data_IF_517825083925
#
_entry.id   IF_517825083925
#
_cell.length_a   1.000
_cell.length_b   1.000
_cell.length_c   1.000
_cell.angle_alpha   90.00
_cell.angle_beta   90.00
_cell.angle_gamma   90.00
#
_symmetry.space_group_name_H-M   'P 1'
#
loop_
_entity.id
_entity.type
_entity.pdbx_description
1 polymer ?
#
# COMPACT_ATOMS: atom_id res chain seq x y z
N UNK A 1 21.98 -45.60 43.51
CA UNK A 1 21.42 -44.39 43.04
C UNK A 1 21.91 -43.30 42.09
N UNK A 2 21.68 -43.31 40.54
CA UNK A 2 21.05 -42.57 40.07
C UNK A 2 21.04 -41.03 40.20
N UNK A 3 22.24 -40.79 39.07
CA UNK A 3 22.44 -39.23 39.10
C UNK A 3 23.54 -39.45 37.84
N UNK A 4 22.34 -39.61 36.41
CA UNK A 4 23.06 -39.73 35.10
C UNK A 4 21.83 -39.28 34.37
N UNK A 5 20.72 -38.89 34.66
CA UNK A 5 19.45 -38.80 33.87
C UNK A 5 19.61 -37.48 33.91
N UNK A 6 19.61 -36.62 34.84
CA UNK A 6 19.17 -35.29 34.61
C UNK A 6 19.71 -34.09 33.97
N UNK A 7 21.28 -34.34 33.72
CA UNK A 7 21.81 -33.15 32.20
C UNK A 7 20.92 -33.32 30.79
N UNK A 8 20.66 -34.91 30.47
CA UNK A 8 20.59 -34.50 28.81
C UNK A 8 18.97 -34.23 28.43
N UNK A 9 18.05 -33.61 29.35
CA UNK A 9 16.99 -32.91 29.61
C UNK A 9 16.99 -31.37 29.26
N UNK A 10 17.88 -30.88 29.41
CA UNK A 10 17.99 -29.53 30.10
C UNK A 10 18.38 -28.63 28.49
N UNK A 11 19.25 -30.33 27.60
CA UNK A 11 19.48 -29.64 26.14
C UNK A 11 18.37 -29.96 24.99
N UNK A 12 17.59 -30.69 25.42
CA UNK A 12 15.97 -30.73 24.23
C UNK A 12 14.90 -29.63 24.52
N UNK A 13 14.94 -28.93 25.73
CA UNK A 13 14.54 -27.85 25.59
C UNK A 13 14.05 -26.32 25.68
N UNK A 14 15.16 -26.66 24.58
CA UNK A 14 15.83 -24.77 24.55
C UNK A 14 15.95 -24.58 22.78
N UNK A 15 15.06 -24.97 22.22
CA UNK A 15 15.37 -24.67 20.80
C UNK A 15 13.99 -24.66 19.76
N UNK A 16 12.71 -24.31 20.67
CA UNK A 16 11.19 -24.52 20.44
C UNK A 16 10.94 -23.03 20.80
N UNK A 17 11.70 -22.12 20.52
CA UNK A 17 10.76 -20.30 21.03
C UNK A 17 11.79 -19.39 19.59
N UNK A 18 12.28 -19.29 19.24
CA UNK A 18 12.77 -18.78 18.05
C UNK A 18 11.90 -19.06 16.97
N UNK A 19 11.18 -19.42 16.66
CA UNK A 19 10.13 -19.56 15.67
C UNK A 19 8.46 -18.99 15.43
N UNK A 20 8.18 -17.56 15.30
CA UNK A 20 6.83 -16.49 16.03
C UNK A 20 6.95 -15.17 15.64
N UNK A 21 7.66 -14.48 14.77
CA UNK A 21 7.86 -13.21 14.18
C UNK A 21 7.63 -13.44 12.64
N UNK A 22 6.76 -14.11 11.92
CA UNK A 22 6.52 -13.77 11.04
C UNK A 22 5.69 -12.44 10.88
N UNK A 23 6.76 -11.31 10.67
CA UNK A 23 5.94 -10.02 10.46
C UNK A 23 4.59 -10.57 9.27
N UNK A 24 3.32 -10.67 9.10
CA UNK A 24 2.47 -10.95 8.33
C UNK A 24 2.51 -9.26 7.60
N UNK A 25 3.21 -9.65 6.74
CA UNK A 25 3.22 -8.64 5.32
C UNK A 25 1.65 -8.14 5.21
N UNK A 26 0.91 -7.17 5.44
CA UNK A 26 -0.11 -6.68 4.73
C UNK A 26 -0.36 -7.12 3.24
N UNK A 27 -1.64 -8.16 3.36
CA UNK A 27 -1.57 -8.41 1.68
C UNK A 27 -2.82 -7.99 1.05
N UNK A 28 -3.27 -7.68 0.30
CA UNK A 28 -4.25 -7.25 -0.52
C UNK A 28 -4.75 -5.78 -0.40
N UNK A 29 -6.12 -4.96 0.23
CA UNK A 29 -6.42 -3.94 0.20
C UNK A 29 -5.65 -3.42 1.09
N UNK A 30 -5.43 -3.90 2.19
CA UNK A 30 -5.11 -3.78 3.43
C UNK A 30 -3.22 -3.12 3.22
N UNK A 31 -3.01 -3.79 2.43
CA UNK A 31 -1.57 -3.71 2.31
C UNK A 31 -0.80 -2.41 1.72
N UNK A 32 -2.26 -1.34 1.33
CA UNK A 32 -2.01 0.12 0.59
C UNK A 32 -2.96 0.91 1.61
N UNK A 33 -3.52 0.39 2.42
CA UNK A 33 -4.69 1.33 3.66
C UNK A 33 -4.18 1.98 4.46
N UNK A 34 -4.22 3.62 3.95
CA UNK A 34 -3.44 4.42 5.35
C UNK A 34 -3.39 5.56 4.20
N UNK A 35 -3.06 6.67 4.82
CA UNK A 35 -3.12 8.51 4.95
C UNK A 35 -1.28 8.02 4.21
N UNK A 36 -1.33 8.65 3.22
CA UNK A 36 0.03 8.99 1.99
C UNK A 36 0.27 10.01 1.96
N UNK A 37 1.13 10.84 1.97
CA UNK A 37 2.00 12.09 1.22
C UNK A 37 3.04 11.59 -0.16
N UNK A 38 3.10 13.17 -0.60
CA UNK A 38 3.98 13.15 -1.47
C UNK A 38 4.92 14.22 -1.83
N UNK A 39 5.52 14.16 -2.41
CA UNK A 39 6.77 14.99 -2.89
C UNK A 39 5.98 16.79 -3.24
N UNK A 40 4.76 16.61 -3.67
CA UNK A 40 3.76 17.41 -4.81
C UNK A 40 2.58 18.15 -3.37
N UNK A 41 3.15 17.64 -2.16
CA UNK A 41 1.88 18.17 -0.97
C UNK A 41 0.60 17.16 -1.25
N UNK A 42 0.49 16.42 -2.42
CA UNK A 42 -0.71 15.63 -2.22
C UNK A 42 -0.96 14.46 -1.32
N UNK A 43 -1.96 14.36 -0.44
CA UNK A 43 -2.42 13.30 0.66
C UNK A 43 -3.50 12.87 -0.30
N UNK A 44 -2.91 11.56 0.15
CA UNK A 44 -3.89 10.04 -0.94
C UNK A 44 -4.29 9.29 0.88
N UNK A 45 -5.41 9.17 0.67
CA UNK A 45 -6.37 8.40 2.17
C UNK A 45 -6.45 7.30 1.23
N UNK A 46 -6.01 6.05 1.20
CA UNK A 46 -6.60 4.61 0.67
C UNK A 46 -7.47 4.23 2.16
N UNK A 47 -8.92 3.57 1.66
CA UNK A 47 -9.37 3.34 2.89
C UNK A 47 -9.25 1.59 2.46
N UNK A 48 -9.33 0.66 3.45
CA UNK A 48 -9.13 -0.85 3.56
C UNK A 48 -10.91 -1.40 2.85
N UNK A 49 -11.92 -0.56 2.40
CA UNK A 49 -12.79 -0.97 1.85
C UNK A 49 -13.08 -0.84 0.14
N UNK A 50 -11.40 -0.55 0.04
CA UNK A 50 -11.66 -0.43 -1.43
C UNK A 50 -12.22 1.05 -2.12
N UNK A 51 -11.85 2.17 -1.46
CA UNK A 51 -12.59 3.26 -1.75
C UNK A 51 -11.24 3.97 -1.37
N UNK A 52 -11.27 5.49 -2.13
CA UNK A 52 -9.90 6.38 -1.72
C UNK A 52 -10.34 7.22 -2.03
N UNK A 53 -9.69 8.57 -1.63
CA UNK A 53 -9.86 10.09 -1.34
C UNK A 53 -8.57 10.82 -1.58
N UNK A 54 -8.62 11.67 -2.65
CA UNK A 54 -7.17 12.68 -3.11
C UNK A 54 -7.71 13.62 -2.52
N UNK A 55 -6.26 14.43 -1.78
CA UNK A 55 -6.12 15.95 -2.07
C UNK A 55 -5.54 16.71 -2.18
N UNK A 56 -4.93 16.95 -3.62
CA UNK A 56 -3.71 17.85 -4.56
C UNK A 56 -3.63 19.06 -3.79
N UNK A 57 -2.61 19.55 -3.57
CA UNK A 57 -2.42 20.70 -3.94
C UNK A 57 -2.20 22.25 -4.76
N UNK A 58 -1.40 21.21 -5.71
CA UNK A 58 -0.89 22.17 -7.28
C UNK A 58 -1.10 21.29 -7.88
N UNK A 59 -2.14 21.91 -9.25
CA UNK A 59 -3.28 22.51 -8.76
C UNK A 59 -4.36 21.89 -7.63
N UNK A 60 -5.03 22.55 -7.04
CA UNK A 60 -6.33 22.11 -5.92
C UNK A 60 -6.90 21.12 -6.56
N UNK A 61 -6.62 19.90 -6.34
CA UNK A 61 -8.14 19.32 -6.52
C UNK A 61 -8.82 18.24 -5.67
N UNK A 62 -9.63 17.84 -5.43
CA UNK A 62 -9.87 16.74 -4.40
C UNK A 62 -10.65 15.76 -5.26
N UNK A 63 -10.65 14.24 -4.85
CA UNK A 63 -10.60 13.43 -6.01
C UNK A 63 -11.09 12.33 -5.04
N UNK A 64 -12.16 11.07 -5.47
CA UNK A 64 -12.48 10.13 -5.17
C UNK A 64 -12.92 9.07 -5.69
N UNK A 65 -12.20 7.63 -5.49
CA UNK A 65 -12.88 6.73 -6.18
C UNK A 65 -13.06 5.35 -5.86
N UNK A 66 -12.43 4.29 -6.66
CA UNK A 66 -12.51 2.57 -6.48
C UNK A 66 -11.12 2.37 -6.43
N UNK A 67 -10.54 1.82 -6.04
CA UNK A 67 -9.68 0.42 -6.15
C UNK A 67 -9.98 -0.74 -6.01
N UNK A 68 -9.28 -1.69 -6.81
CA UNK A 68 -8.98 -3.40 -6.72
C UNK A 68 -7.50 -3.43 -6.86
N UNK A 69 -7.30 -4.46 -5.88
CA UNK A 69 -5.92 -5.28 -5.94
C UNK A 69 -6.27 -6.39 -6.09
N UNK A 70 -4.94 -7.24 -7.04
CA UNK A 70 -4.59 -8.40 -7.57
C UNK A 70 -3.01 -8.94 -7.21
N UNK A 71 -3.03 -9.22 -6.33
CA UNK A 71 -1.65 -9.71 -6.54
C UNK A 71 -0.90 -8.05 -6.03
N UNK A 72 0.70 -8.12 -6.61
CA UNK A 72 1.31 -6.54 -6.62
C UNK A 72 0.97 -5.64 -6.92
N UNK A 73 -0.78 -5.55 -7.77
CA UNK A 73 -0.84 -4.68 -9.01
C UNK A 73 -2.62 -4.38 -8.24
N UNK A 74 -2.50 -3.00 -8.27
CA UNK A 74 -3.91 -1.87 -8.64
C UNK A 74 -4.53 -1.37 -9.34
N UNK A 75 -5.18 -1.63 -9.44
CA UNK A 75 -6.39 -0.36 -10.65
C UNK A 75 -7.02 0.52 -9.54
N UNK A 76 -6.84 1.79 -10.07
CA UNK A 76 -7.32 3.02 -9.59
C UNK A 76 -8.38 3.49 -10.36
N UNK A 77 -9.56 3.51 -10.13
CA UNK A 77 -10.86 4.41 -11.19
C UNK A 77 -11.31 5.53 -10.35
N UNK A 78 -11.09 6.72 -10.79
CA UNK A 78 -12.09 7.97 -10.64
C UNK A 78 -13.64 7.78 -10.56
N UNK A 79 -13.97 8.07 -9.64
CA UNK A 79 -15.55 7.74 -9.38
C UNK A 79 -15.94 9.38 -9.22
N UNK A 80 -15.41 10.39 -8.64
CA UNK A 80 -16.03 12.21 -8.53
C UNK A 80 -14.64 12.57 -8.13
N UNK A 81 -14.62 13.61 -8.64
CA UNK A 81 -13.60 15.34 -8.55
C UNK A 81 -14.73 16.25 -8.31
N UNK A 82 -14.18 17.32 -7.62
CA UNK A 82 -14.14 18.53 -7.41
C UNK A 82 -13.73 19.22 -8.76
N UNK A 83 -14.70 19.73 -9.46
CA UNK A 83 -14.45 20.32 -10.87
C UNK A 83 -14.61 19.25 -12.06
N UNK A 84 -14.34 19.53 -13.09
CA UNK A 84 -14.38 18.88 -14.51
C UNK A 84 -13.09 18.00 -14.14
N UNK A 85 -13.72 16.72 -14.68
CA UNK A 85 -12.92 15.29 -15.14
C UNK A 85 -12.33 15.51 -16.25
N UNK A 86 -10.77 15.50 -16.79
CA UNK A 86 -9.96 15.41 -18.03
C UNK A 86 -10.66 14.59 -18.47
N UNK A 87 -11.16 14.22 -20.11
CA UNK A 87 -11.67 13.09 -20.78
C UNK A 87 -10.23 11.77 -20.88
N UNK A 88 -9.32 12.43 -20.57
CA UNK A 88 -8.04 11.40 -20.46
C UNK A 88 -8.61 10.30 -19.13
N UNK A 89 -8.80 10.95 -18.15
CA UNK A 89 -8.76 10.38 -16.98
C UNK A 89 -9.77 9.27 -16.47
N UNK A 90 -10.83 9.62 -17.61
CA UNK A 90 -12.55 8.86 -17.50
C UNK A 90 -12.14 7.24 -16.92
N UNK A 91 -11.22 6.65 -17.67
CA UNK A 91 -10.75 4.88 -17.37
C UNK A 91 -10.06 5.24 -16.04
N UNK A 92 -9.85 3.44 -16.24
CA UNK A 92 -9.11 3.35 -15.25
C UNK A 92 -7.19 2.92 -14.71
N UNK A 93 -6.52 3.26 -14.16
CA UNK A 93 -5.37 3.11 -14.22
C UNK A 93 -4.38 1.89 -13.39
N UNK A 94 -4.01 1.53 -14.44
CA UNK A 94 -3.43 -0.14 -13.87
C UNK A 94 -1.93 0.33 -13.28
N UNK A 95 -1.24 -0.39 -11.91
CA UNK A 95 0.00 0.07 -11.41
C UNK A 95 0.13 -1.58 -10.97
N UNK A 96 1.81 -1.54 -10.77
CA UNK A 96 2.45 -2.34 -9.76
C UNK A 96 2.95 -1.35 -8.45
N UNK A 97 2.40 -1.87 -7.33
CA UNK A 97 2.64 -1.37 -6.08
C UNK A 97 3.54 -2.24 -5.08
N UNK A 98 4.81 -1.70 -4.40
CA UNK A 98 5.87 -1.83 -3.38
C UNK A 98 5.37 -0.98 -2.55
N UNK A 99 5.61 -2.33 -1.30
CA UNK A 99 6.09 -1.63 0.27
C UNK A 99 7.69 -1.72 1.06
N UNK A 100 8.24 -1.29 0.41
CA UNK A 100 9.79 -1.73 0.67
C UNK A 100 9.77 -1.76 2.48
N UNK A 101 9.46 -0.64 3.01
CA UNK A 101 8.90 -0.51 4.80
C UNK A 101 7.12 -0.40 5.04
N UNK A 102 7.13 -0.18 6.23
CA UNK A 102 6.28 0.12 6.91
C UNK A 102 5.61 1.77 6.32
N UNK A 103 6.57 2.52 6.12
CA UNK A 103 6.11 3.49 6.03
C UNK A 103 6.61 4.50 4.51
N UNK A 104 6.83 3.54 3.50
CA UNK A 104 7.11 3.95 1.90
C UNK A 104 6.28 3.10 1.33
N UNK A 105 5.60 3.65 -0.08
CA UNK A 105 4.88 3.32 -0.79
C UNK A 105 5.21 3.74 -2.23
N UNK A 106 5.40 2.61 -3.16
CA UNK A 106 6.01 3.19 -4.36
C UNK A 106 4.78 2.45 -5.45
N UNK A 107 4.71 3.18 -6.38
CA UNK A 107 3.97 2.72 -7.91
C UNK A 107 4.78 3.13 -8.98
N UNK A 108 4.67 1.83 -9.61
CA UNK A 108 5.31 1.70 -11.27
C UNK A 108 4.20 1.82 -12.01
N UNK A 109 3.90 2.52 -12.84
CA UNK A 109 2.89 2.38 -14.38
C UNK A 109 3.17 0.74 -15.10
N UNK A 110 1.57 0.67 -14.90
CA UNK A 110 1.68 -0.86 -16.03
C UNK A 110 0.04 0.11 -17.38
N UNK A 111 -0.65 0.58 -17.16
CA UNK A 111 -1.24 0.87 -17.93
C UNK A 111 -2.42 2.09 -17.10
N UNK A 112 -2.03 3.83 -18.08
CA UNK A 112 -2.88 4.72 -18.04
C UNK A 112 -2.85 5.66 -18.90
N UNK A 113 -3.89 6.56 -19.36
CA UNK A 113 -3.74 7.68 -20.21
C UNK A 113 -3.79 8.49 -19.28
N UNK A 114 -4.09 8.90 -17.67
CA UNK A 114 -4.46 10.05 -17.31
C UNK A 114 -3.21 10.49 -16.79
N UNK A 115 -2.86 11.68 -17.76
CA UNK A 115 -1.65 11.90 -17.52
C UNK A 115 -1.38 12.54 -16.33
N UNK A 116 -2.26 13.66 -15.68
CA UNK A 116 -2.00 13.80 -14.22
C UNK A 116 -1.86 13.01 -13.42
N UNK A 117 -2.80 12.28 -13.42
CA UNK A 117 -3.09 10.52 -12.56
C UNK A 117 -1.82 9.62 -12.21
N UNK A 118 -0.94 9.49 -13.94
CA UNK A 118 0.38 8.87 -13.71
C UNK A 118 1.59 9.90 -12.93
N UNK A 119 1.61 11.16 -13.70
CA UNK A 119 2.94 12.11 -12.85
C UNK A 119 2.13 12.04 -11.15
N UNK A 120 0.84 11.62 -10.80
CA UNK A 120 1.40 11.84 -9.29
C UNK A 120 1.06 10.39 -8.54
N UNK A 121 0.22 9.58 -9.18
CA UNK A 121 0.67 8.16 -8.55
C UNK A 121 2.09 7.09 -8.35
N UNK A 122 2.72 7.56 -9.15
CA UNK A 122 4.51 7.25 -9.74
C UNK A 122 5.33 8.64 -8.68
N UNK A 123 4.45 9.25 -8.02
CA UNK A 123 5.70 9.32 -7.07
C UNK A 123 5.65 8.84 -6.04
N UNK A 124 7.29 8.90 -4.89
CA UNK A 124 7.36 8.39 -3.85
C UNK A 124 6.27 8.82 -2.78
N UNK A 125 5.68 7.64 -1.80
CA UNK A 125 4.37 8.13 -1.19
C UNK A 125 4.87 7.69 0.06
N UNK A 126 4.83 8.47 1.24
CA UNK A 126 5.43 8.66 2.41
C UNK A 126 3.77 8.67 3.46
N UNK A 127 3.95 7.52 4.56
CA UNK A 127 2.77 7.50 5.60
C UNK A 127 2.87 9.08 6.26
N UNK A 128 1.85 9.57 6.66
CA UNK A 128 1.54 10.88 6.84
C UNK A 128 0.94 10.92 8.47
#
# INVERSE_FOLDING_TARGET
MKLQHSLRIIFAGALIVLMSACATTPSGPAALAGTWTNSFGTVWTINPDGTFHVMAAKPKAEIWGNYTVTGDTITVQETRRAGAVPKSCRGPGVYKFSRPDANTLAFVLVNDKCKPRIQNVTQPWHRQ
#
